data_IF_053893693522
#
_entry.id   IF_053893693522
#
_cell.length_a   1.000
_cell.length_b   1.000
_cell.length_c   1.000
_cell.angle_alpha   90.00
_cell.angle_beta   90.00
_cell.angle_gamma   90.00
#
_symmetry.space_group_name_H-M   'P 1'
#
loop_
_entity.id
_entity.type
_entity.pdbx_description
1 polymer ?
#
# COMPACT_ATOMS: atom_id res chain seq x y z
N UNK A 1 -1.69 -8.25 -0.50
CA UNK A 1 -0.76 -7.63 0.85
C UNK A 1 -1.37 -7.13 1.75
N UNK A 2 -1.02 -7.82 2.74
CA UNK A 2 -1.21 -6.32 3.72
C UNK A 2 0.08 -6.07 4.77
N UNK A 3 -0.34 -4.48 5.44
CA UNK A 3 0.88 -4.80 6.42
C UNK A 3 0.06 -3.73 7.68
N UNK A 4 0.26 -3.45 9.03
CA UNK A 4 0.02 -2.77 9.90
C UNK A 4 0.91 -1.55 9.68
N UNK A 5 0.31 -0.28 10.21
CA UNK A 5 0.80 1.04 10.42
C UNK A 5 0.22 1.70 11.51
N UNK A 6 1.01 1.09 12.94
CA UNK A 6 0.46 1.87 13.97
C UNK A 6 0.59 3.31 13.96
N UNK A 7 1.29 4.06 13.31
CA UNK A 7 1.28 5.86 13.12
C UNK A 7 -0.48 6.08 12.91
N UNK A 8 -1.31 5.30 11.78
CA UNK A 8 -2.48 5.79 11.72
C UNK A 8 -3.26 4.71 11.77
N UNK A 9 -2.98 3.72 13.02
CA UNK A 9 -3.78 2.82 13.37
C UNK A 9 -4.78 2.41 12.42
N UNK A 10 -4.04 1.80 11.37
CA UNK A 10 -4.72 0.97 10.16
C UNK A 10 -3.89 0.10 9.53
N UNK A 11 -4.44 -0.46 8.70
CA UNK A 11 -3.79 -1.28 7.20
C UNK A 11 -3.73 -0.61 5.75
N UNK A 12 -2.31 -1.13 5.85
CA UNK A 12 -2.22 -0.95 3.84
C UNK A 12 -2.81 -2.33 3.59
N UNK A 13 -3.16 -2.12 2.53
CA UNK A 13 -3.72 -3.36 1.68
C UNK A 13 -3.61 -3.26 0.16
N UNK A 14 -2.93 -3.89 -0.79
CA UNK A 14 -2.61 -3.77 -2.20
C UNK A 14 -3.68 -4.90 -2.66
N UNK A 15 -4.50 -4.33 -3.95
CA UNK A 15 -4.83 -5.43 -4.58
C UNK A 15 -4.75 -5.35 -5.96
N UNK A 16 -4.78 -6.63 -6.28
CA UNK A 16 -4.24 -6.91 -7.74
C UNK A 16 -5.00 -6.88 -8.54
N UNK A 17 -6.88 -7.23 -8.23
CA UNK A 17 -8.21 -6.91 -9.20
C UNK A 17 -7.72 -5.41 -9.56
N UNK A 18 -8.19 -4.77 -8.34
CA UNK A 18 -8.28 -3.05 -8.53
C UNK A 18 -6.95 -2.34 -8.69
N UNK A 19 -5.67 -2.55 -8.80
CA UNK A 19 -4.53 -1.98 -8.82
C UNK A 19 -4.31 -0.83 -7.64
N UNK A 20 -4.95 -0.70 -6.30
CA UNK A 20 -5.10 0.05 -6.11
C UNK A 20 -4.00 0.14 -4.29
N UNK A 21 -3.54 0.87 -3.90
CA UNK A 21 -3.17 0.69 -1.85
C UNK A 21 -4.24 1.65 -1.60
N UNK A 22 -4.42 1.06 -0.11
CA UNK A 22 -6.03 1.08 0.32
C UNK A 22 -5.23 1.47 2.12
N UNK A 23 -5.73 2.30 2.54
CA UNK A 23 -5.53 2.66 4.25
C UNK A 23 -7.05 2.07 4.15
N UNK A 24 -6.87 1.09 5.50
CA UNK A 24 -8.27 0.19 5.79
C UNK A 24 -8.02 0.39 7.20
N UNK A 25 -8.97 0.59 8.39
CA UNK A 25 -9.31 0.28 9.61
C UNK A 25 -11.06 -0.36 9.81
N UNK A 26 -10.31 -0.90 11.40
CA UNK A 26 -11.91 -1.37 11.59
C UNK A 26 -12.95 -0.72 11.71
N UNK A 27 -12.91 0.54 11.77
CA UNK A 27 -14.20 1.50 12.35
C UNK A 27 -14.98 1.88 11.00
N UNK A 28 -13.41 2.80 10.34
CA UNK A 28 -14.35 3.14 9.11
C UNK A 28 -14.32 2.82 7.82
N UNK A 29 -13.47 1.30 7.85
CA UNK A 29 -13.47 0.96 6.67
C UNK A 29 -12.11 1.22 5.69
N UNK A 30 -12.39 1.95 4.14
CA UNK A 30 -11.61 2.05 3.74
C UNK A 30 -11.43 3.88 3.98
N UNK A 31 -10.22 4.48 4.39
CA UNK A 31 -10.19 5.78 4.76
C UNK A 31 -9.04 6.45 3.38
N UNK A 32 -8.34 5.83 3.00
CA UNK A 32 -7.50 6.23 1.94
C UNK A 32 -7.13 5.06 0.35
N UNK A 33 -7.34 6.04 -0.60
CA UNK A 33 -6.94 4.88 -1.76
C UNK A 33 -6.62 5.53 -2.80
N UNK A 34 -4.74 5.45 -3.70
CA UNK A 34 -4.09 5.17 -3.99
C UNK A 34 -3.90 4.37 -5.72
N UNK A 35 -3.98 4.51 -6.77
CA UNK A 35 -3.47 3.84 -7.71
C UNK A 35 -2.20 3.57 -8.10
N UNK A 36 -1.67 2.59 -8.61
CA UNK A 36 -0.93 1.86 -7.85
C UNK A 36 0.10 1.92 -9.82
N UNK A 37 -0.39 2.24 -10.35
CA UNK A 37 -0.11 2.21 -11.87
C UNK A 37 1.21 1.05 -12.33
N UNK A 38 0.82 -0.06 -11.90
CA UNK A 38 1.22 -1.31 -12.30
C UNK A 38 0.70 -2.40 -11.65
N UNK A 39 0.62 -3.45 -12.50
CA UNK A 39 -0.35 -4.92 -12.20
C UNK A 39 0.12 -5.36 -11.01
N UNK A 40 -0.54 -6.46 -10.83
CA UNK A 40 0.09 -7.75 -9.60
C UNK A 40 0.74 -7.90 -8.44
N UNK A 41 0.33 -6.53 -7.78
CA UNK A 41 0.79 -6.19 -6.76
C UNK A 41 0.44 -7.36 -5.66
N UNK A 42 1.45 -8.38 -5.37
CA UNK A 42 1.17 -9.07 -4.15
C UNK A 42 1.03 -8.93 -2.59
N UNK A 43 2.76 -8.18 -2.70
CA UNK A 43 2.75 -7.92 -1.03
C UNK A 43 3.71 -6.60 -0.73
N UNK A 44 3.36 -6.00 0.57
CA UNK A 44 3.70 -4.73 0.69
C UNK A 44 4.26 -4.69 2.38
N UNK A 45 5.25 -3.54 2.98
CA UNK A 45 5.60 -2.57 3.78
C UNK A 45 5.52 -1.35 4.15
N UNK A 46 5.04 -0.82 4.57
CA UNK A 46 5.24 0.31 4.89
C UNK A 46 6.51 0.67 6.02
N UNK A 47 7.40 1.44 5.70
CA UNK A 47 8.29 2.14 6.98
C UNK A 47 8.25 3.57 6.89
N UNK A 48 7.28 3.80 8.65
CA UNK A 48 7.11 4.68 8.73
C UNK A 48 8.23 5.75 9.01
N UNK A 49 9.25 5.73 8.67
CA UNK A 49 10.54 6.78 9.41
C UNK A 49 11.09 7.44 8.38
N UNK A 50 10.47 6.54 7.15
CA UNK A 50 10.76 7.05 6.05
C UNK A 50 10.26 7.14 4.72
N UNK A 51 8.79 7.37 5.31
CA UNK A 51 7.63 7.24 4.77
C UNK A 51 7.79 6.30 3.77
N UNK A 52 7.81 5.44 3.79
CA UNK A 52 7.86 4.90 2.22
C UNK A 52 7.56 3.29 2.63
N UNK A 53 6.86 3.03 1.24
CA UNK A 53 5.97 1.93 0.75
C UNK A 53 7.27 1.36 -0.02
N UNK A 54 7.31 -0.15 0.15
CA UNK A 54 7.90 -1.42 -0.78
C UNK A 54 6.88 -2.41 -0.76
N UNK A 55 6.61 -2.46 -2.39
CA UNK A 55 5.62 -3.23 -3.13
C UNK A 55 6.10 -4.22 -3.58
N UNK A 56 5.81 -5.57 -4.08
CA UNK A 56 6.10 -6.73 -4.71
C UNK A 56 5.26 -6.97 -5.99
N UNK A 57 5.97 -6.56 -7.34
CA UNK A 57 4.64 -7.15 -8.16
C UNK A 57 5.15 -8.47 -8.83
N UNK A 58 4.50 -9.79 -9.11
CA UNK A 58 4.66 -11.13 -9.61
C UNK A 58 4.70 -10.79 -11.14
N UNK A 59 3.95 -10.41 -11.67
CA UNK A 59 3.95 -9.99 -13.25
C UNK A 59 5.65 -9.37 -13.88
N UNK A 60 5.63 -8.16 -13.33
CA UNK A 60 6.70 -7.33 -13.63
C UNK A 60 7.99 -7.98 -13.01
N UNK A 61 7.96 -8.79 -11.89
CA UNK A 61 9.17 -8.96 -11.45
C UNK A 61 10.35 -8.30 -10.59
N UNK A 62 9.60 -6.75 -9.92
CA UNK A 62 9.78 -5.76 -9.19
C UNK A 62 9.56 -5.56 -7.93
N UNK A 63 10.52 -5.36 -7.26
CA UNK A 63 10.54 -4.43 -6.22
C UNK A 63 10.32 -2.84 -6.45
N UNK A 64 8.73 -2.53 -5.83
CA UNK A 64 8.72 -0.80 -6.05
C UNK A 64 8.80 -0.14 -4.83
N UNK A 65 9.37 1.23 -4.98
CA UNK A 65 9.26 1.77 -3.65
C UNK A 65 8.44 3.02 -4.00
N UNK A 66 8.03 3.14 -2.90
CA UNK A 66 6.79 4.85 -3.30
C UNK A 66 7.28 5.60 -1.80
N UNK A 67 6.45 6.77 -1.94
CA UNK A 67 6.21 7.84 -1.44
C UNK A 67 4.96 8.04 -1.99
N UNK A 68 3.93 8.39 -0.94
CA UNK A 68 2.93 9.42 -0.50
C UNK A 68 3.52 11.10 -0.80
N UNK A 69 3.24 11.70 -1.71
CA UNK A 69 3.49 13.03 -1.42
C UNK A 69 2.11 13.75 -0.65
N UNK A 70 2.36 14.65 0.43
CA UNK A 70 1.13 15.72 1.14
C UNK A 70 1.34 17.00 -0.04
N UNK A 71 0.45 17.31 -0.22
CA UNK A 71 -0.06 18.81 -0.72
C UNK A 71 0.06 19.86 -0.04
#
# INVERSE_FOLDING_TARGET
GICYDSTRDGFWIVSDESEMLYLWDLTNGVREQYSLGFSKAEGIVYIAETNSFYIVSDSEEKLYKFHIEEN
#
